data_IF_601047659957
#
_entry.id   IF_601047659957
#
_cell.length_a   1.000
_cell.length_b   1.000
_cell.length_c   1.000
_cell.angle_alpha   90.00
_cell.angle_beta   90.00
_cell.angle_gamma   90.00
#
_symmetry.space_group_name_H-M   'P 1'
#
loop_
_entity.id
_entity.type
_entity.pdbx_description
1 polymer ?
#
# COMPACT_ATOMS: atom_id res chain seq x y z
N UNK A 1 4.79 -0.07 -14.74
CA UNK A 1 5.60 0.55 -13.43
C UNK A 1 5.11 2.38 -13.86
N UNK A 2 4.23 2.74 -14.55
CA UNK A 2 3.61 3.80 -14.75
C UNK A 2 3.34 4.55 -12.97
N UNK A 3 2.91 3.87 -12.54
CA UNK A 3 1.81 4.61 -10.92
C UNK A 3 2.79 5.04 -9.79
N UNK A 4 3.92 4.36 -9.42
CA UNK A 4 5.44 4.74 -8.53
C UNK A 4 6.26 5.45 -9.64
N UNK A 5 5.90 6.07 -10.39
CA UNK A 5 6.97 7.19 -11.46
C UNK A 5 6.08 8.35 -11.36
N UNK A 6 4.75 8.62 -11.36
CA UNK A 6 3.84 9.06 -11.68
C UNK A 6 3.92 10.33 -10.06
N UNK A 7 4.63 9.51 -9.04
CA UNK A 7 4.02 10.23 -7.88
C UNK A 7 5.22 11.16 -7.45
N UNK A 8 5.15 12.27 -7.98
CA UNK A 8 5.92 13.46 -8.42
C UNK A 8 6.84 13.85 -7.41
N UNK A 9 6.05 14.64 -6.32
CA UNK A 9 6.75 15.08 -5.44
C UNK A 9 7.69 13.88 -4.29
N UNK A 10 7.52 12.58 -4.21
CA UNK A 10 8.22 11.42 -3.46
C UNK A 10 9.89 11.67 -4.37
N UNK A 11 9.92 12.06 -5.81
CA UNK A 11 11.01 11.78 -6.89
C UNK A 11 12.14 12.91 -6.67
N UNK A 12 11.87 14.00 -6.25
CA UNK A 12 12.43 15.25 -6.06
C UNK A 12 13.28 14.99 -5.07
N UNK A 13 13.27 14.15 -3.94
CA UNK A 13 14.92 14.18 -3.21
C UNK A 13 15.33 12.49 -3.16
N UNK A 14 16.64 12.71 -3.34
CA UNK A 14 17.58 11.55 -4.15
C UNK A 14 17.87 10.42 -3.35
N UNK A 15 17.14 10.10 -1.76
CA UNK A 15 16.83 9.06 -0.89
C UNK A 15 15.26 8.15 -1.17
N UNK A 16 13.97 9.08 -1.36
CA UNK A 16 12.66 8.98 -2.16
C UNK A 16 12.59 8.09 -3.32
N UNK A 17 14.05 8.73 -4.25
CA UNK A 17 14.11 8.06 -5.59
C UNK A 17 14.58 6.81 -5.35
N UNK A 18 15.48 6.30 -5.08
CA UNK A 18 16.02 5.29 -4.46
C UNK A 18 15.24 4.29 -3.93
N UNK A 19 14.15 4.61 -2.93
CA UNK A 19 13.36 4.04 -2.42
C UNK A 19 12.90 3.35 -3.65
N UNK A 20 12.47 4.18 -4.34
CA UNK A 20 11.21 4.16 -5.27
C UNK A 20 11.60 2.99 -6.15
N UNK A 21 13.03 3.26 -6.25
CA UNK A 21 13.27 2.07 -7.34
C UNK A 21 13.81 1.03 -7.28
N UNK A 22 14.18 0.50 -5.48
CA UNK A 22 14.03 -0.74 -4.70
C UNK A 22 12.60 -1.21 -4.77
N UNK A 23 11.72 -0.69 -4.44
CA UNK A 23 10.63 -1.13 -4.30
C UNK A 23 10.24 -1.64 -6.46
N UNK A 24 10.36 -0.49 -6.40
CA UNK A 24 10.12 -1.32 -8.29
C UNK A 24 10.66 -2.88 -8.53
N UNK A 25 11.94 -2.93 -8.32
CA UNK A 25 13.06 -3.96 -8.56
C UNK A 25 12.12 -5.24 -7.71
N UNK A 26 12.18 -5.01 -6.54
CA UNK A 26 11.12 -6.03 -5.32
C UNK A 26 10.06 -6.87 -6.18
N UNK A 27 9.05 -6.12 -7.10
CA UNK A 27 8.11 -6.26 -7.81
C UNK A 27 8.15 -6.80 -8.94
N UNK A 28 9.30 -6.54 -9.61
CA UNK A 28 9.84 -7.27 -10.97
C UNK A 28 10.54 -8.18 -10.62
N UNK A 29 11.54 -8.61 -9.77
CA UNK A 29 11.77 -9.55 -9.19
C UNK A 29 11.18 -10.61 -8.47
N UNK A 30 9.84 -10.50 -7.65
CA UNK A 30 9.26 -11.13 -6.78
C UNK A 30 10.00 -11.58 -5.61
N UNK A 31 10.37 -10.09 -5.08
CA UNK A 31 11.18 -10.49 -3.38
C UNK A 31 10.25 -9.56 -2.69
N UNK A 32 8.76 -9.46 -3.15
CA UNK A 32 8.17 -8.59 -1.70
C UNK A 32 8.30 -9.08 -0.33
N UNK A 33 8.85 -8.28 0.87
CA UNK A 33 8.73 -8.88 1.88
C UNK A 33 7.33 -8.78 2.65
N UNK A 34 6.77 -9.71 3.34
CA UNK A 34 5.35 -9.85 4.16
C UNK A 34 5.41 -8.58 5.04
N UNK A 35 6.43 -7.67 5.20
CA UNK A 35 5.58 -6.34 5.67
C UNK A 35 6.62 -4.72 5.15
N UNK A 36 5.97 -3.94 5.21
CA UNK A 36 6.80 -2.36 4.77
C UNK A 36 6.20 -1.54 6.10
N UNK A 37 7.44 -0.74 6.24
CA UNK A 37 6.47 0.91 6.97
C UNK A 37 7.42 1.88 6.31
N UNK A 38 6.13 2.55 6.21
CA UNK A 38 6.76 4.01 5.43
C UNK A 38 6.52 5.48 6.24
N UNK A 39 7.52 5.80 6.51
CA UNK A 39 7.88 6.65 7.43
C UNK A 39 7.71 8.25 7.09
N UNK A 40 7.67 9.35 7.65
CA UNK A 40 7.70 10.57 7.30
C UNK A 40 6.65 11.82 7.54
N UNK A 41 7.09 12.89 7.02
CA UNK A 41 5.79 13.77 7.51
C UNK A 41 4.92 14.19 6.82
N UNK A 42 4.65 13.67 5.56
CA UNK A 42 3.76 13.74 4.84
C UNK A 42 2.70 12.57 4.74
N UNK A 43 1.54 12.20 5.64
CA UNK A 43 1.13 11.10 5.76
C UNK A 43 -0.12 10.62 4.42
N UNK A 44 -0.29 11.99 4.13
CA UNK A 44 -0.99 12.10 2.25
C UNK A 44 0.13 10.69 1.53
N UNK A 45 1.37 11.69 1.24
CA UNK A 45 2.11 11.19 0.23
C UNK A 45 2.67 9.69 0.66
N UNK A 46 2.42 9.48 1.64
CA UNK A 46 2.79 7.73 2.62
C UNK A 46 2.10 7.17 2.09
N UNK A 47 0.99 7.20 2.57
CA UNK A 47 -0.63 6.57 2.27
C UNK A 47 -0.59 6.44 0.21
N UNK A 48 -0.39 7.23 -0.33
CA UNK A 48 -0.67 7.09 -2.01
C UNK A 48 0.82 6.73 -2.12
N UNK A 49 2.33 6.03 -1.49
CA UNK A 49 2.80 5.40 -2.01
C UNK A 49 2.46 3.92 -1.82
N UNK A 50 1.89 3.63 -0.71
CA UNK A 50 1.73 2.43 0.01
C UNK A 50 0.17 2.01 -0.97
N UNK A 51 -0.63 2.67 -1.25
CA UNK A 51 -1.67 2.15 -2.21
C UNK A 51 -1.07 2.14 -3.86
N UNK A 52 -0.07 3.03 -4.28
CA UNK A 52 0.78 2.52 -5.36
C UNK A 52 1.25 1.23 -5.16
N UNK A 53 1.88 1.21 -4.53
CA UNK A 53 2.98 -0.17 -4.12
C UNK A 53 1.92 -1.26 -4.39
N UNK A 54 0.86 -1.25 -3.29
CA UNK A 54 0.05 -1.95 -3.32
C UNK A 54 -1.12 -2.59 -4.74
N UNK A 55 -1.40 -1.40 -5.48
CA UNK A 55 -1.54 -1.44 -7.14
C UNK A 55 -0.85 -2.02 -7.98
N UNK A 56 0.41 -1.82 -7.84
CA UNK A 56 1.63 -2.58 -8.59
C UNK A 56 1.59 -3.84 -8.41
N UNK A 57 2.02 -4.30 -6.96
CA UNK A 57 1.95 -5.82 -6.65
C UNK A 57 0.81 -6.77 -7.28
N UNK A 58 -0.45 -6.27 -7.35
CA UNK A 58 -1.93 -7.36 -8.05
C UNK A 58 -2.47 -6.39 -9.31
N UNK A 59 -1.09 -5.64 -10.20
CA UNK A 59 -1.28 -5.51 -11.29
C UNK A 59 -0.19 -6.36 -12.37
N UNK A 60 -1.01 -6.85 -13.35
CA UNK A 60 -0.49 -7.95 -14.67
C UNK A 60 0.88 -7.19 -15.07
N UNK A 61 0.40 -5.64 -15.09
CA UNK A 61 1.66 -4.88 -15.92
C UNK A 61 2.86 -4.07 -14.65
N UNK A 62 2.70 -4.47 -13.89
CA UNK A 62 3.23 -3.81 -12.39
C UNK A 62 3.20 -2.66 -12.44
N UNK A 63 1.93 -1.95 -12.28
CA UNK A 63 1.46 -1.13 -11.76
C UNK A 63 1.58 0.06 -13.02
N UNK A 64 0.49 -0.46 -14.21
CA UNK A 64 0.08 0.58 -15.62
C UNK A 64 -0.71 1.93 -15.25
N UNK A 65 -1.30 2.19 -13.90
CA UNK A 65 -2.00 2.73 -13.13
C UNK A 65 -3.58 3.04 -13.96
N UNK A 66 -3.64 2.59 -15.22
CA UNK A 66 -5.49 2.71 -15.61
C UNK A 66 -6.08 1.17 -15.77
N UNK A 67 -5.40 0.54 -15.00
CA UNK A 67 -6.40 -0.74 -15.54
C UNK A 67 -7.63 -1.08 -14.07
N UNK A 68 -8.42 -1.53 -13.63
CA UNK A 68 -9.03 -2.18 -12.77
C UNK A 68 -8.55 -1.98 -11.72
N UNK A 69 -7.74 -2.72 -11.35
CA UNK A 69 -7.10 -3.17 -10.30
C UNK A 69 -6.41 -2.28 -9.84
N UNK A 70 -5.64 -1.17 -10.75
CA UNK A 70 -4.61 -0.04 -10.64
C UNK A 70 -5.79 1.04 -9.74
N UNK A 71 -7.02 1.24 -10.54
CA UNK A 71 -8.04 2.21 -10.08
C UNK A 71 -8.56 2.57 -8.76
N UNK A 72 -9.12 0.79 -8.92
CA UNK A 72 -9.44 0.68 -7.56
C UNK A 72 -8.71 0.11 -6.24
N UNK A 73 -7.30 -0.29 -6.56
CA UNK A 73 -6.23 -0.06 -5.71
C UNK A 73 -5.91 1.47 -4.72
N UNK A 74 -6.07 2.09 -6.18
CA UNK A 74 -5.33 3.75 -4.97
C UNK A 74 -6.68 4.28 -4.96
N UNK A 75 -8.03 3.93 -5.42
CA UNK A 75 -9.06 4.57 -4.27
C UNK A 75 -9.13 3.80 -3.01
N UNK A 76 -8.41 2.91 -2.62
CA UNK A 76 -8.72 1.64 -1.05
C UNK A 76 -9.86 0.37 -1.69
N UNK A 77 -10.50 0.60 -2.34
CA UNK A 77 -11.86 -0.18 -2.57
C UNK A 77 -11.47 -1.93 -3.25
N UNK A 78 -10.15 -1.86 -3.71
CA UNK A 78 -9.99 -3.24 -4.71
C UNK A 78 -10.12 -4.24 -3.84
N UNK A 79 -11.03 -5.64 -3.81
CA UNK A 79 -11.31 -6.43 -3.05
C UNK A 79 -10.22 -7.24 -1.77
N UNK A 80 -8.89 -7.08 -2.78
CA UNK A 80 -7.44 -7.48 -1.87
C UNK A 80 -7.26 -6.51 -0.94
N UNK A 81 -7.23 -5.47 -0.87
CA UNK A 81 -7.03 -4.30 -0.28
C UNK A 81 -7.87 -3.87 1.05
N UNK A 82 -7.11 -3.72 2.16
CA UNK A 82 -7.86 -2.98 3.37
C UNK A 82 -7.09 -2.14 3.59
N UNK A 83 -7.77 -0.64 3.63
CA UNK A 83 -7.29 -0.04 4.57
C UNK A 83 -7.91 0.53 5.91
N UNK A 84 -7.06 0.58 6.60
CA UNK A 84 -7.23 0.72 8.25
C UNK A 84 -6.55 1.78 8.99
N UNK A 85 -7.58 3.19 9.18
CA UNK A 85 -7.22 4.56 9.78
C UNK A 85 -7.99 4.82 11.37
N UNK A 86 -6.95 5.41 12.07
CA UNK A 86 -7.51 5.97 13.06
C UNK A 86 -8.84 6.29 13.19
N UNK A 87 -10.01 6.57 14.30
CA UNK A 87 -10.91 7.13 14.63
C UNK A 87 -10.36 8.10 15.55
N UNK A 88 -10.52 9.41 15.28
CA UNK A 88 -9.62 9.93 16.04
C UNK A 88 -8.33 10.18 16.11
N UNK A 89 -8.19 9.73 17.64
CA UNK A 89 -6.41 9.67 17.83
C UNK A 89 -5.89 8.45 18.04
N UNK A 90 -6.71 7.77 17.82
CA UNK A 90 -6.83 6.63 18.55
C UNK A 90 -7.39 5.16 17.15
N UNK A 91 -6.58 4.16 16.77
CA UNK A 91 -6.40 2.94 16.31
C UNK A 91 -6.98 1.93 16.66
N UNK A 92 -8.37 1.86 17.11
CA UNK A 92 -9.26 0.78 18.17
C UNK A 92 -8.71 -0.88 17.50
N UNK A 93 -8.48 -1.57 18.92
CA UNK A 93 -8.89 -2.99 18.53
C UNK A 93 -9.51 -3.75 17.48
N UNK A 94 -10.76 -3.49 17.40
CA UNK A 94 -11.57 -3.66 16.77
C UNK A 94 -11.33 -3.99 15.31
N UNK A 95 -10.49 -2.49 14.93
CA UNK A 95 -10.18 -2.64 13.36
C UNK A 95 -8.85 -3.40 13.22
N UNK A 96 -7.77 -3.37 14.05
CA UNK A 96 -6.86 -4.76 14.10
C UNK A 96 -7.37 -6.00 13.86
N UNK A 97 -8.33 -6.80 14.62
CA UNK A 97 -9.23 -7.82 14.66
C UNK A 97 -9.50 -7.79 13.17
N UNK A 98 -9.83 -7.05 12.47
CA UNK A 98 -11.05 -7.05 11.51
C UNK A 98 -10.18 -6.88 10.39
N UNK A 99 -8.65 -6.45 10.43
CA UNK A 99 -7.34 -6.64 9.69
C UNK A 99 -6.86 -7.93 9.65
N UNK A 100 -6.99 -8.45 11.20
CA UNK A 100 -5.93 -10.14 11.26
C UNK A 100 -7.80 -11.09 10.38
N UNK A 101 -8.76 -10.80 11.13
CA UNK A 101 -9.74 -11.23 9.78
C UNK A 101 -9.28 -11.57 8.35
N UNK A 102 -9.52 -10.44 7.85
CA UNK A 102 -9.23 -10.27 6.77
C UNK A 102 -8.05 -10.65 5.98
N UNK A 103 -7.05 -10.97 6.17
CA UNK A 103 -5.48 -11.30 5.85
C UNK A 103 -5.93 -12.90 6.02
N UNK A 104 -6.59 -13.65 6.87
CA UNK A 104 -6.59 -14.90 7.38
C UNK A 104 -7.78 -15.48 6.17
N UNK A 105 -8.51 -14.83 5.89
CA UNK A 105 -9.68 -15.71 4.34
C UNK A 105 -8.50 -15.59 3.29
N UNK A 106 -9.05 -16.73 2.54
CA UNK A 106 -8.55 -16.58 1.20
C UNK A 106 -9.13 -15.44 0.32
N UNK A 107 -8.11 -15.06 -0.71
CA UNK A 107 -8.73 -13.95 -1.67
C UNK A 107 -9.53 -14.92 -2.58
N UNK A 108 -11.04 -14.04 -2.94
CA UNK A 108 -11.82 -14.33 -3.66
C UNK A 108 -11.65 -13.65 -5.27
N UNK A 109 -10.46 -13.05 -5.50
CA UNK A 109 -9.72 -12.56 -6.52
C UNK A 109 -8.72 -12.76 -6.94
N UNK A 110 -7.98 -13.02 -8.06
CA UNK A 110 -6.41 -13.13 -8.18
C UNK A 110 -6.00 -12.03 -7.60
N UNK A 111 -4.36 -12.41 -6.96
CA UNK A 111 -3.91 -11.36 -6.34
C UNK A 111 -3.22 -11.54 -4.57
N UNK A 112 -2.27 -10.94 -4.28
CA UNK A 112 -2.11 -10.91 -2.79
C UNK A 112 -3.08 -9.85 -1.93
N UNK A 113 -3.73 -10.86 -0.93
CA UNK A 113 -4.52 -9.43 -0.10
C UNK A 113 -3.23 -8.64 0.81
N UNK A 114 -3.41 -7.50 0.96
CA UNK A 114 -2.38 -6.03 1.44
C UNK A 114 -3.17 -5.31 2.31
N UNK A 115 -2.40 -5.10 3.34
CA UNK A 115 -4.00 -3.85 4.62
C UNK A 115 -2.71 -3.16 4.42
N UNK A 116 -3.26 -1.90 4.48
CA UNK A 116 -2.52 -0.55 4.58
C UNK A 116 -3.37 0.23 6.07
N UNK A 117 -2.17 -0.31 7.30
CA UNK A 117 -2.43 0.78 8.31
C UNK A 117 -1.88 2.32 8.37
N UNK A 118 -2.62 3.15 8.30
CA UNK A 118 -2.18 4.48 8.71
C UNK A 118 -2.21 5.19 9.67
N UNK A 119 -1.17 5.85 10.23
CA UNK A 119 -0.82 6.33 11.60
C UNK A 119 -0.87 5.02 12.63
N UNK A 120 0.05 3.83 11.89
CA UNK A 120 0.21 2.73 12.93
C UNK A 120 0.89 3.29 14.59
N UNK A 121 1.07 4.10 14.59
CA UNK A 121 1.61 5.14 15.96
C UNK A 121 0.59 5.19 16.69
N UNK A 122 -0.67 5.06 16.67
CA UNK A 122 -2.07 5.22 17.00
C UNK A 122 -2.54 4.18 17.85
N UNK A 123 -1.73 3.09 17.38
CA UNK A 123 -2.04 1.26 17.68
C UNK A 123 -1.86 1.31 19.54
N UNK A 124 -3.48 1.16 20.12
CA UNK A 124 -3.18 1.13 21.41
C UNK A 124 -1.92 -0.52 21.65
N UNK A 125 -1.49 -0.28 23.10
CA UNK A 125 -1.36 -1.81 23.63
C UNK A 125 -2.08 -2.16 24.06
#
# INVERSE_FOLDING_TARGET
>A
MKILQNIDFLTEDNVNRSNIMLLSRMIKDDTISHAYMFYGNNMELLSRLALSFAASINCVDNGCGDCIICRNTKRGVYPNILVVEPEGNILRIEKIAGLQKFISLSSYNPGKKICIIKESELMNQ
#
